data_IF_086766930311
#
_entry.id   IF_086766930311
#
_cell.length_a   1.000
_cell.length_b   1.000
_cell.length_c   1.000
_cell.angle_alpha   90.00
_cell.angle_beta   90.00
_cell.angle_gamma   90.00
#
_symmetry.space_group_name_H-M   'P 1'
#
loop_
_entity.id
_entity.type
_entity.pdbx_description
1 polymer ?
#
# COMPACT_ATOMS: atom_id res chain seq x y z
N UNK A 1 -66.55 29.31 40.71
CA UNK A 1 -64.66 29.06 40.41
C UNK A 1 -64.40 27.97 40.90
N UNK A 2 -63.36 27.61 39.67
CA UNK A 2 -62.75 25.59 39.87
C UNK A 2 -62.98 25.32 38.76
N UNK A 3 -62.31 25.09 37.32
CA UNK A 3 -62.56 24.56 36.06
C UNK A 3 -60.99 23.92 36.04
N UNK A 4 -60.90 23.13 36.26
CA UNK A 4 -59.40 22.47 36.23
C UNK A 4 -58.89 22.03 34.40
N UNK A 5 -57.65 21.94 34.33
CA UNK A 5 -57.11 21.65 33.62
C UNK A 5 -56.96 20.39 33.65
N UNK A 6 -57.12 19.42 32.07
CA UNK A 6 -55.72 18.80 31.85
C UNK A 6 -55.31 18.68 30.40
N UNK A 7 -53.57 19.10 30.64
CA UNK A 7 -52.65 19.38 29.69
C UNK A 7 -52.84 17.54 29.33
N UNK A 8 -52.71 16.82 28.08
CA UNK A 8 -51.94 15.54 27.20
C UNK A 8 -51.31 15.76 27.24
N UNK A 9 -50.01 15.47 27.88
CA UNK A 9 -49.01 14.50 27.22
C UNK A 9 -48.92 13.72 26.33
N UNK A 10 -48.28 13.79 25.01
CA UNK A 10 -48.09 12.49 24.04
C UNK A 10 -47.24 12.42 24.06
N UNK A 11 -46.94 10.74 24.88
CA UNK A 11 -45.59 10.33 24.81
C UNK A 11 -45.69 9.62 23.26
N UNK A 12 -44.32 10.66 22.83
CA UNK A 12 -43.79 10.15 21.24
C UNK A 12 -42.99 8.58 21.50
N UNK A 13 -43.33 7.19 21.46
CA UNK A 13 -42.46 6.45 21.24
C UNK A 13 -41.67 6.17 20.01
N UNK A 14 -39.89 6.92 20.06
CA UNK A 14 -39.08 6.90 19.62
C UNK A 14 -39.43 5.28 18.98
N UNK A 15 -39.33 5.10 17.40
CA UNK A 15 -38.63 3.89 16.59
C UNK A 15 -37.52 3.97 16.91
N UNK A 16 -37.21 3.23 17.38
CA UNK A 16 -35.30 2.55 17.69
C UNK A 16 -35.66 1.67 16.09
N UNK A 17 -35.12 2.50 15.13
CA UNK A 17 -34.45 2.26 13.59
C UNK A 17 -33.40 1.40 13.96
N UNK A 18 -33.11 0.11 14.34
CA UNK A 18 -32.12 -0.56 14.41
C UNK A 18 -32.14 -0.51 12.45
N UNK A 19 -30.68 0.27 12.23
CA UNK A 19 -30.17 0.19 10.88
C UNK A 19 -29.08 -1.03 10.97
N UNK A 20 -30.01 -2.42 10.47
CA UNK A 20 -29.37 -3.08 10.05
C UNK A 20 -28.36 -2.77 8.52
N UNK A 21 -27.10 -2.94 8.32
CA UNK A 21 -27.13 -2.61 7.51
C UNK A 21 -27.36 -3.35 6.40
N UNK A 22 -27.83 -4.01 5.81
CA UNK A 22 -28.14 -4.87 4.88
C UNK A 22 -27.13 -4.68 3.55
N UNK A 23 -26.11 -5.44 3.86
CA UNK A 23 -25.69 -5.18 2.32
C UNK A 23 -26.04 -6.83 1.71
N UNK A 24 -26.28 -6.32 0.51
CA UNK A 24 -27.21 -7.38 -0.21
C UNK A 24 -26.47 -8.81 -0.90
N UNK A 25 -26.57 -10.19 -0.32
CA UNK A 25 -26.03 -11.02 -0.19
C UNK A 25 -25.91 -11.27 -1.93
N UNK A 26 -24.91 -11.86 -2.47
CA UNK A 26 -24.75 -12.12 -4.20
C UNK A 26 -25.42 -13.16 -4.03
N UNK A 27 -26.50 -13.24 -5.00
CA UNK A 27 -27.54 -14.24 -5.19
C UNK A 27 -26.55 -14.95 -6.11
N UNK A 28 -26.17 -16.64 -5.36
CA UNK A 28 -25.07 -17.54 -5.84
C UNK A 28 -25.96 -18.24 -6.92
N UNK A 29 -25.41 -19.01 -7.92
CA UNK A 29 -26.08 -20.02 -8.85
C UNK A 29 -25.93 -21.46 -8.09
N UNK A 30 -26.73 -22.55 -8.50
CA UNK A 30 -26.65 -23.46 -7.46
C UNK A 30 -24.72 -23.74 -7.49
N UNK A 31 -24.13 -23.98 -8.89
CA UNK A 31 -22.80 -24.09 -9.04
C UNK A 31 -21.84 -23.46 -8.52
N UNK A 32 -22.08 -21.89 -8.40
CA UNK A 32 -21.20 -20.98 -7.61
C UNK A 32 -21.41 -21.44 -5.77
N UNK A 33 -22.55 -21.82 -5.26
CA UNK A 33 -22.55 -22.39 -4.20
C UNK A 33 -21.41 -23.37 -3.83
N UNK A 34 -21.98 -24.78 -4.67
CA UNK A 34 -21.18 -25.58 -4.28
C UNK A 34 -19.65 -25.24 -4.31
N UNK A 35 -19.54 -24.70 -5.08
CA UNK A 35 -17.85 -24.09 -5.00
C UNK A 35 -17.55 -23.19 -4.07
N UNK A 36 -18.50 -22.39 -3.68
CA UNK A 36 -17.91 -21.91 -2.35
C UNK A 36 -17.61 -22.48 -0.82
N UNK A 37 -18.84 -23.71 -1.16
CA UNK A 37 -18.79 -25.08 -0.04
C UNK A 37 -17.68 -25.64 -0.28
N UNK A 38 -16.78 -25.95 -1.53
CA UNK A 38 -15.73 -26.77 -1.58
C UNK A 38 -14.37 -26.02 -1.24
N UNK A 39 -14.77 -24.49 -0.43
CA UNK A 39 -13.70 -23.91 -0.30
C UNK A 39 -13.36 -23.60 1.40
N UNK A 40 -14.52 -24.25 1.69
CA UNK A 40 -15.06 -23.68 3.06
C UNK A 40 -14.69 -25.22 3.74
N UNK A 41 -13.48 -24.44 4.98
CA UNK A 41 -12.66 -25.83 5.63
C UNK A 41 -13.31 -25.78 6.87
N UNK A 42 -13.43 -26.99 7.71
CA UNK A 42 -13.70 -27.04 8.71
C UNK A 42 -12.57 -26.96 9.98
N UNK A 43 -11.64 -27.41 9.42
CA UNK A 43 -10.19 -27.36 10.32
C UNK A 43 -9.83 -26.49 9.59
N UNK A 44 -8.37 -25.80 10.40
CA UNK A 44 -7.08 -25.22 9.98
C UNK A 44 -6.35 -26.11 9.45
N UNK A 45 -5.99 -26.06 8.41
CA UNK A 45 -4.96 -26.65 7.51
C UNK A 45 -3.62 -26.37 7.66
N UNK A 46 -2.43 -27.21 7.96
CA UNK A 46 -1.00 -26.82 7.98
C UNK A 46 -0.20 -26.55 6.72
N UNK A 47 -0.25 -24.80 6.58
CA UNK A 47 0.21 -24.65 4.91
C UNK A 47 1.51 -24.77 4.96
N UNK A 48 2.14 -24.49 3.87
CA UNK A 48 3.23 -24.63 3.03
C UNK A 48 4.56 -23.77 3.93
N UNK A 49 3.63 -22.29 3.99
CA UNK A 49 4.51 -21.24 4.46
C UNK A 49 3.15 -21.02 5.61
N UNK A 50 3.43 -20.82 6.75
CA UNK A 50 2.75 -20.39 7.87
C UNK A 50 2.78 -19.03 8.22
N UNK A 51 1.77 -18.07 9.27
CA UNK A 51 2.03 -16.96 8.99
C UNK A 51 1.52 -16.19 10.33
N UNK A 52 0.24 -16.40 10.32
CA UNK A 52 -0.45 -16.56 11.88
C UNK A 52 -0.90 -14.80 12.08
N UNK A 53 -0.60 -14.05 10.95
CA UNK A 53 -1.37 -12.41 11.50
C UNK A 53 -2.74 -12.51 11.78
N UNK A 54 -3.11 -12.08 12.61
CA UNK A 54 -4.38 -11.52 12.79
C UNK A 54 -4.95 -9.47 12.64
N UNK A 55 -5.83 -10.04 12.14
CA UNK A 55 -6.29 -8.49 11.59
C UNK A 55 -7.30 -8.06 12.88
N UNK A 56 -7.06 -7.26 13.17
CA UNK A 56 -8.40 -6.30 14.34
C UNK A 56 -9.03 -7.33 14.55
N UNK A 57 -8.57 -8.68 15.29
CA UNK A 57 -9.57 -10.36 15.79
C UNK A 57 -10.75 -9.64 15.23
N UNK A 58 -10.57 -9.76 13.60
CA UNK A 58 -11.90 -10.42 12.33
C UNK A 58 -11.52 -11.49 11.76
N UNK A 59 -10.13 -11.64 11.48
CA UNK A 59 -9.49 -12.91 10.49
C UNK A 59 -8.17 -13.34 11.20
N UNK A 60 -7.50 -14.25 10.87
CA UNK A 60 -6.23 -14.72 10.48
C UNK A 60 -5.96 -15.07 9.35
N UNK A 61 -4.72 -14.14 8.70
CA UNK A 61 -3.81 -15.37 7.99
C UNK A 61 -3.32 -16.54 8.35
N UNK A 62 -3.66 -17.68 8.43
CA UNK A 62 -2.73 -18.96 8.69
C UNK A 62 -1.72 -18.97 8.22
N UNK A 63 -2.07 -19.12 6.35
CA UNK A 63 -0.57 -18.92 6.03
C UNK A 63 -0.80 -19.10 4.63
N UNK A 64 0.19 -19.34 3.58
CA UNK A 64 -0.43 -19.85 2.18
C UNK A 64 0.79 -20.68 1.65
N UNK A 65 -0.09 -21.67 0.40
CA UNK A 65 0.74 -22.54 -0.70
C UNK A 65 1.29 -21.64 -2.03
N UNK A 66 1.96 -22.04 -2.44
CA UNK A 66 2.49 -21.22 -3.55
C UNK A 66 3.33 -22.60 -4.62
N UNK A 67 2.52 -21.88 -5.99
CA UNK A 67 3.42 -23.28 -6.81
C UNK A 67 4.60 -22.64 -7.23
N UNK A 68 4.99 -22.22 -7.41
CA UNK A 68 6.41 -21.43 -7.88
C UNK A 68 6.85 -19.57 -7.20
N UNK A 69 7.88 -19.53 -7.00
CA UNK A 69 8.51 -18.23 -6.93
C UNK A 69 9.52 -17.46 -7.68
N UNK A 70 9.29 -17.89 -8.85
CA UNK A 70 10.25 -17.50 -10.37
C UNK A 70 9.11 -17.70 -11.76
N UNK A 71 9.19 -16.56 -12.15
CA UNK A 71 7.94 -16.33 -13.21
C UNK A 71 8.28 -15.15 -14.47
N UNK A 72 7.80 -15.50 -15.73
CA UNK A 72 7.99 -14.16 -16.55
C UNK A 72 6.90 -13.57 -16.73
N UNK A 73 6.89 -12.21 -17.01
CA UNK A 73 5.94 -11.58 -17.19
C UNK A 73 5.11 -11.72 -18.37
N UNK A 74 3.75 -11.58 -18.39
CA UNK A 74 2.77 -12.50 -18.67
C UNK A 74 2.31 -13.83 -18.08
N UNK A 75 2.97 -14.67 -17.68
CA UNK A 75 2.91 -16.08 -16.89
C UNK A 75 2.03 -15.74 -15.30
N UNK A 76 1.33 -17.12 -15.31
CA UNK A 76 0.92 -17.06 -14.09
C UNK A 76 1.93 -17.83 -12.99
N UNK A 77 1.01 -17.46 -11.59
CA UNK A 77 1.46 -17.88 -10.59
C UNK A 77 0.31 -18.35 -9.73
N UNK A 78 -0.13 -19.01 -9.20
CA UNK A 78 -0.61 -19.70 -7.87
C UNK A 78 -0.76 -19.71 -6.85
N UNK A 79 -1.68 -18.88 -6.22
CA UNK A 79 -1.66 -19.07 -4.60
C UNK A 79 -2.59 -19.44 -4.15
N UNK A 80 -2.55 -20.03 -2.57
CA UNK A 80 -3.60 -20.53 -1.95
C UNK A 80 -3.52 -19.56 -0.71
N UNK A 81 -4.62 -18.97 -0.24
CA UNK A 81 -4.19 -18.48 1.19
C UNK A 81 -5.31 -18.85 1.60
N UNK A 82 -4.98 -19.20 3.21
CA UNK A 82 -5.89 -19.61 4.30
C UNK A 82 -6.30 -18.72 5.01
N UNK A 83 -7.42 -18.58 5.26
CA UNK A 83 -7.91 -17.19 6.30
C UNK A 83 -9.21 -17.97 7.26
N UNK A 84 -8.96 -17.86 8.20
CA UNK A 84 -9.38 -18.14 9.55
C UNK A 84 -10.56 -16.88 9.86
N UNK A 85 -11.60 -17.54 9.92
CA UNK A 85 -12.86 -16.53 10.71
C UNK A 85 -12.49 -16.34 11.84
N UNK A 86 -12.12 -15.20 12.73
CA UNK A 86 -12.35 -15.21 14.71
C UNK A 86 -13.23 -14.66 14.93
N UNK A 87 -14.49 -14.25 14.47
CA UNK A 87 -15.73 -13.49 14.90
C UNK A 87 -17.32 -14.15 14.26
N UNK A 88 -17.85 -13.99 15.20
CA UNK A 88 -19.11 -14.63 14.27
C UNK A 88 -19.72 -13.35 13.07
N UNK A 89 -19.30 -12.00 13.75
CA UNK A 89 -20.01 -10.77 13.15
C UNK A 89 -18.94 -9.75 12.32
N UNK A 90 -17.92 -10.51 11.36
CA UNK A 90 -17.15 -10.04 10.90
C UNK A 90 -17.54 -8.89 9.74
N UNK A 91 -16.89 -7.66 9.82
CA UNK A 91 -17.13 -6.43 8.84
C UNK A 91 -16.87 -6.75 7.17
N UNK A 92 -18.20 -6.32 6.96
CA UNK A 92 -18.19 -6.27 4.85
C UNK A 92 -16.65 -5.74 4.70
N UNK A 93 -15.62 -6.63 4.68
CA UNK A 93 -14.27 -6.39 4.60
C UNK A 93 -13.66 -6.71 3.58
N UNK A 94 -12.74 -6.75 2.59
CA UNK A 94 -11.91 -6.80 1.28
C UNK A 94 -10.19 -7.43 1.29
N UNK A 95 -10.30 -8.50 0.78
CA UNK A 95 -8.72 -8.78 0.66
C UNK A 95 -7.61 -7.87 -0.15
N UNK A 96 -6.93 -7.05 0.62
CA UNK A 96 -6.02 -6.54 -0.30
C UNK A 96 -4.51 -7.42 -0.60
N UNK A 97 -4.47 -7.29 -1.97
CA UNK A 97 -2.87 -8.38 -2.35
C UNK A 97 -2.39 -7.56 -3.44
N UNK A 98 -1.26 -7.08 -3.27
CA UNK A 98 -0.20 -6.56 -3.77
C UNK A 98 0.88 -7.38 -4.45
N UNK A 99 1.32 -7.29 -5.76
CA UNK A 99 2.73 -7.67 -6.04
C UNK A 99 3.52 -6.27 -6.49
N UNK A 100 4.44 -6.23 -5.43
CA UNK A 100 4.91 -5.33 -5.93
C UNK A 100 6.49 -5.65 -5.69
N UNK A 101 7.23 -4.68 -6.52
CA UNK A 101 8.76 -5.08 -6.54
C UNK A 101 9.36 -3.46 -5.86
N UNK A 102 10.39 -2.67 -6.72
CA UNK A 102 11.24 -1.79 -6.23
C UNK A 102 10.08 -0.36 -5.66
N UNK A 103 10.06 0.09 -4.72
CA UNK A 103 9.14 1.19 -4.44
C UNK A 103 9.01 2.42 -5.49
N UNK A 104 10.62 2.52 -6.25
CA UNK A 104 10.30 3.74 -7.05
C UNK A 104 9.82 3.48 -8.51
N UNK A 105 9.84 1.96 -8.72
CA UNK A 105 9.56 1.50 -9.87
C UNK A 105 8.04 1.82 -10.26
N UNK A 106 7.77 2.45 -10.95
CA UNK A 106 5.38 2.16 -10.84
C UNK A 106 5.45 1.01 -11.88
N UNK A 107 5.93 0.61 -12.69
CA UNK A 107 5.77 -0.97 -13.50
C UNK A 107 6.06 -2.19 -12.55
N UNK A 108 6.62 -1.65 -11.49
CA UNK A 108 7.01 -2.96 -10.30
C UNK A 108 5.84 -3.02 -9.87
N UNK A 109 4.33 -3.16 -9.85
CA UNK A 109 3.82 -2.95 -9.00
C UNK A 109 2.24 -3.52 -9.32
N UNK A 110 1.60 -4.51 -9.01
CA UNK A 110 0.26 -4.63 -9.69
C UNK A 110 -0.97 -5.08 -8.15
N UNK A 111 -2.08 -4.27 -8.27
CA UNK A 111 -3.05 -4.54 -7.35
C UNK A 111 -3.75 -5.56 -7.84
N UNK A 112 -4.61 -6.43 -6.79
CA UNK A 112 -4.77 -8.06 -7.05
C UNK A 112 -5.75 -8.42 -5.69
N UNK A 113 -6.40 -7.23 -5.54
CA UNK A 113 -7.89 -7.17 -4.20
C UNK A 113 -8.83 -8.09 -5.08
N UNK A 114 -9.45 -8.51 -3.68
CA UNK A 114 -10.64 -9.15 -4.00
C UNK A 114 -11.42 -10.06 -2.47
N UNK A 115 -12.64 -9.92 -2.98
CA UNK A 115 -13.22 -11.17 -2.21
C UNK A 115 -12.83 -12.69 -2.10
N UNK A 116 -12.54 -13.61 -1.21
CA UNK A 116 -12.35 -14.42 -1.94
C UNK A 116 -13.36 -15.55 -2.75
N UNK A 117 -12.56 -16.64 -2.83
CA UNK A 117 -13.39 -17.55 -4.13
C UNK A 117 -14.09 -16.74 -5.31
N UNK A 118 -13.02 -16.35 -5.95
CA UNK A 118 -13.05 -15.45 -6.95
C UNK A 118 -14.33 -14.00 -7.36
N UNK A 119 -14.54 -13.61 -5.79
CA UNK A 119 -15.03 -13.17 -5.43
C UNK A 119 -16.49 -13.85 -5.33
N UNK A 120 -16.61 -14.46 -4.89
CA UNK A 120 -18.02 -14.85 -4.30
C UNK A 120 -18.51 -15.22 -3.19
N UNK A 121 -17.30 -15.16 -2.37
CA UNK A 121 -17.70 -15.18 -0.58
C UNK A 121 -16.93 -13.93 -0.26
N UNK A 122 -17.70 -13.00 -0.15
CA UNK A 122 -17.79 -12.15 0.98
C UNK A 122 -16.84 -12.26 2.61
N UNK A 123 -16.20 -11.68 3.06
CA UNK A 123 -15.21 -11.90 4.27
C UNK A 123 -16.20 -11.44 5.45
N UNK A 124 -17.33 -11.27 5.51
CA UNK A 124 -18.55 -11.15 6.40
C UNK A 124 -19.18 -12.54 6.36
N UNK A 125 -19.21 -12.84 5.65
CA UNK A 125 -19.54 -14.83 5.57
C UNK A 125 -18.64 -15.91 6.26
N UNK A 126 -17.47 -15.47 6.80
CA UNK A 126 -16.35 -16.11 7.52
C UNK A 126 -16.84 -16.12 8.28
N UNK A 127 -17.48 -17.19 9.41
CA UNK A 127 -17.92 -17.78 10.51
C UNK A 127 -16.59 -18.02 11.42
N UNK A 128 -16.72 -18.08 12.72
CA UNK A 128 -15.36 -17.79 13.98
C UNK A 128 -15.32 -19.56 13.47
N UNK A 129 -14.26 -19.82 13.57
CA UNK A 129 -13.48 -20.99 13.71
C UNK A 129 -13.57 -21.53 11.97
N UNK A 130 -14.09 -21.28 11.18
CA UNK A 130 -14.23 -21.51 9.60
C UNK A 130 -13.14 -21.06 9.16
N UNK A 131 -12.48 -21.55 8.23
CA UNK A 131 -11.34 -21.31 7.22
C UNK A 131 -11.70 -21.28 5.78
N UNK A 132 -11.24 -19.98 5.22
CA UNK A 132 -11.80 -19.90 3.61
C UNK A 132 -10.22 -20.25 2.93
N UNK A 133 -10.34 -21.23 1.80
CA UNK A 133 -9.48 -21.73 1.34
C UNK A 133 -9.20 -20.96 -0.23
N UNK A 134 -8.84 -19.79 -0.27
CA UNK A 134 -8.82 -18.89 -1.25
C UNK A 134 -7.96 -18.97 -2.46
N UNK A 135 -8.22 -19.53 -3.62
CA UNK A 135 -6.95 -20.15 -4.22
C UNK A 135 -7.28 -18.87 -6.27
N UNK A 136 -5.81 -18.26 -5.40
CA UNK A 136 -5.89 -16.94 -6.54
C UNK A 136 -4.56 -17.15 -7.44
N UNK A 137 -4.87 -17.57 -8.68
CA UNK A 137 -4.25 -17.55 -10.05
C UNK A 137 -3.74 -15.67 -10.46
N UNK A 138 -2.71 -15.66 -10.33
CA UNK A 138 -2.08 -14.51 -10.72
C UNK A 138 -1.31 -14.32 -11.74
N UNK A 139 -2.01 -13.41 -12.98
CA UNK A 139 -1.30 -13.32 -14.19
C UNK A 139 -0.35 -12.02 -14.17
N UNK A 140 1.05 -12.24 -14.09
CA UNK A 140 1.95 -10.88 -13.88
C UNK A 140 1.68 -10.16 -15.40
N UNK A 141 1.54 -8.64 -14.67
CA UNK A 141 1.20 -8.46 -16.42
C UNK A 141 2.45 -8.00 -17.26
N UNK A 142 2.12 -8.04 -18.67
CA UNK A 142 3.64 -8.26 -19.32
C UNK A 142 4.52 -7.68 -19.51
N UNK A 143 4.12 -5.89 -18.62
CA UNK A 143 5.15 -5.18 -18.57
C UNK A 143 5.40 -4.68 -17.36
N UNK A 144 5.28 -5.81 -16.35
CA UNK A 144 6.01 -5.88 -15.03
C UNK A 144 7.44 -6.13 -14.51
N UNK A 145 7.96 -4.59 -14.36
CA UNK A 145 9.83 -4.42 -14.30
C UNK A 145 10.03 -6.03 -13.56
N UNK A 146 11.47 -6.82 -14.29
CA UNK A 146 12.29 -7.46 -13.92
C UNK A 146 12.83 -7.85 -12.50
N UNK A 147 13.39 -8.59 -11.46
CA UNK A 147 13.82 -8.52 -10.31
C UNK A 147 12.98 -9.34 -9.03
N UNK A 148 13.67 -8.68 -8.13
CA UNK A 148 12.87 -9.10 -6.97
C UNK A 148 11.50 -8.21 -6.51
N UNK A 149 10.17 -9.40 -6.20
CA UNK A 149 8.75 -8.77 -6.13
C UNK A 149 8.12 -9.51 -4.66
N UNK A 150 7.33 -8.61 -3.80
CA UNK A 150 6.64 -9.39 -3.03
C UNK A 150 5.25 -8.99 -2.99
N UNK A 151 4.74 -10.69 -2.54
CA UNK A 151 3.32 -10.34 -2.66
C UNK A 151 2.89 -9.59 -0.91
N UNK A 152 2.24 -8.69 -1.19
CA UNK A 152 1.77 -8.24 0.21
C UNK A 152 0.21 -8.37 0.52
N UNK A 153 -0.15 -8.99 1.94
CA UNK A 153 -1.81 -9.19 2.14
C UNK A 153 -1.82 -8.42 3.13
N UNK A 154 -3.25 -8.03 3.42
CA UNK A 154 -3.96 -7.62 4.04
C UNK A 154 -5.15 -7.37 4.09
N UNK A 155 -6.39 -7.07 4.66
CA UNK A 155 -7.27 -6.04 4.93
C UNK A 155 -7.80 -4.64 4.92
N UNK A 156 -9.06 -4.53 4.23
CA UNK A 156 -8.93 -3.21 4.05
C UNK A 156 -10.89 -2.63 4.08
N UNK A 157 -11.46 -1.64 4.50
CA UNK A 157 -12.65 -1.57 4.63
C UNK A 157 -12.86 0.04 4.42
N UNK A 158 -13.42 0.29 3.20
CA UNK A 158 -13.26 1.48 2.12
C UNK A 158 -11.89 2.31 2.66
N UNK A 159 -11.74 3.48 2.56
CA UNK A 159 -10.42 3.99 2.89
C UNK A 159 -9.49 3.34 3.41
N UNK A 160 -9.63 2.70 4.72
CA UNK A 160 -8.89 2.08 5.49
C UNK A 160 -8.44 0.87 5.85
N UNK A 161 -6.95 0.52 6.32
CA UNK A 161 -6.42 -0.41 6.01
C UNK A 161 -6.48 -1.11 7.32
N UNK A 162 -6.84 -2.01 7.89
CA UNK A 162 -6.86 -2.80 9.33
C UNK A 162 -5.85 -3.13 9.83
N UNK A 163 -5.68 -2.92 10.90
CA UNK A 163 -4.37 -3.41 11.42
C UNK A 163 -4.29 -4.61 11.80
N UNK A 164 -2.54 -5.02 11.73
CA UNK A 164 -2.04 -6.38 12.18
C UNK A 164 -1.70 -6.11 13.97
N UNK A 165 -2.43 -7.06 14.71
CA UNK A 165 -2.48 -7.08 15.87
C UNK A 165 -1.23 -7.39 16.54
N UNK A 166 -0.73 -8.74 15.56
CA UNK A 166 0.39 -9.30 16.62
C UNK A 166 1.42 -9.02 14.98
N UNK A 167 1.48 -7.54 15.16
CA UNK A 167 2.49 -6.88 14.17
C UNK A 167 3.83 -7.55 14.30
N UNK A 168 4.65 -7.61 16.07
CA UNK A 168 5.68 -7.94 16.63
C UNK A 168 6.12 -9.56 16.41
N UNK A 169 5.12 -9.97 15.91
CA UNK A 169 5.59 -11.94 15.83
C UNK A 169 5.20 -12.52 13.91
N UNK A 170 5.04 -11.01 13.18
CA UNK A 170 5.05 -11.31 11.67
C UNK A 170 5.44 -10.79 10.82
N UNK A 171 6.27 -11.19 10.26
CA UNK A 171 6.88 -10.22 8.87
C UNK A 171 5.61 -9.36 7.89
N UNK A 172 6.03 -7.93 8.47
CA UNK A 172 5.50 -6.86 7.76
C UNK A 172 6.50 -5.77 7.02
N UNK A 173 5.48 -5.13 6.55
CA UNK A 173 6.26 -3.52 6.38
C UNK A 173 5.65 -2.44 7.28
N UNK A 174 6.27 -1.20 6.70
CA UNK A 174 6.05 -0.05 7.75
C UNK A 174 4.76 0.58 7.32
N UNK A 175 4.09 -0.44 6.21
CA UNK A 175 2.41 0.51 6.10
C UNK A 175 1.22 -0.71 6.36
N UNK A 176 1.90 -1.64 7.57
CA UNK A 176 0.70 -2.38 8.02
C UNK A 176 0.53 -3.42 7.07
N UNK A 177 1.33 -3.77 6.01
CA UNK A 177 1.41 -5.21 5.59
C UNK A 177 1.89 -6.01 5.62
N UNK A 178 1.26 -7.77 5.61
CA UNK A 178 1.77 -8.88 6.01
C UNK A 178 2.82 -8.95 4.69
N UNK A 179 3.74 -9.35 4.86
CA UNK A 179 4.53 -9.71 4.23
C UNK A 179 4.56 -11.31 3.52
N UNK A 180 4.18 -11.68 2.40
CA UNK A 180 4.10 -12.94 1.97
C UNK A 180 5.23 -13.28 0.94
N UNK A 181 4.97 -13.69 -0.26
CA UNK A 181 5.83 -14.69 -0.88
C UNK A 181 6.58 -13.68 -1.15
N UNK A 182 8.33 -13.98 -1.37
CA UNK A 182 9.13 -13.00 -1.93
C UNK A 182 9.26 -13.73 -3.82
N UNK A 183 8.97 -13.61 -4.71
CA UNK A 183 8.60 -14.04 -6.33
C UNK A 183 9.92 -13.06 -7.15
N UNK A 184 10.66 -13.88 -7.40
CA UNK A 184 11.88 -13.41 -8.99
C UNK A 184 10.68 -13.36 -10.11
N UNK A 185 10.68 -11.71 -10.44
CA UNK A 185 10.51 -11.92 -11.91
C UNK A 185 11.49 -11.73 -12.87
N UNK A 186 11.14 -12.59 -13.61
CA UNK A 186 12.34 -12.98 -14.67
C UNK A 186 12.43 -12.18 -15.83
N UNK A 187 13.99 -11.96 -16.19
CA UNK A 187 14.23 -11.07 -17.44
C UNK A 187 15.26 -9.89 -17.01
N UNK A 188 15.70 -9.07 -17.69
CA UNK A 188 16.56 -8.33 -17.28
C UNK A 188 15.99 -7.11 -16.64
N UNK A 189 16.61 -6.67 -15.17
CA UNK A 189 16.18 -5.17 -14.91
C UNK A 189 16.71 -4.14 -16.16
N UNK A 190 15.55 -3.52 -15.75
CA UNK A 190 15.86 -2.19 -16.26
C UNK A 190 17.18 -1.41 -15.85
N UNK A 191 18.32 -1.08 -16.14
CA UNK A 191 19.04 -0.66 -15.72
C UNK A 191 18.38 0.75 -14.55
N UNK A 192 19.05 0.89 -13.39
CA UNK A 192 18.21 2.09 -12.79
C UNK A 192 18.56 3.06 -13.41
N UNK A 193 17.63 3.98 -13.28
CA UNK A 193 17.70 5.54 -14.40
C UNK A 193 18.84 5.55 -13.60
N UNK A 194 19.80 6.12 -14.69
CA UNK A 194 20.77 6.91 -14.33
C UNK A 194 20.40 8.39 -13.10
N UNK A 195 20.67 8.40 -12.08
CA UNK A 195 20.43 9.23 -11.08
C UNK A 195 21.02 10.08 -11.84
N UNK A 196 20.90 11.90 -11.86
CA UNK A 196 21.58 12.83 -12.10
C UNK A 196 22.58 12.78 -10.75
N UNK A 197 23.56 12.59 -11.45
CA UNK A 197 25.05 12.93 -10.13
C UNK A 197 25.26 14.71 -10.14
N UNK A 198 25.03 15.08 -8.54
CA UNK A 198 25.34 16.12 -8.54
C UNK A 198 26.86 15.49 -7.67
N UNK A 199 27.72 16.69 -8.77
CA UNK A 199 28.81 16.59 -8.78
C UNK A 199 29.53 17.82 -7.18
N UNK A 200 30.22 17.68 -6.16
CA UNK A 200 30.71 18.57 -5.50
C UNK A 200 32.17 18.58 -5.64
N UNK A 201 33.01 19.44 -6.13
CA UNK A 201 34.28 19.88 -6.17
C UNK A 201 34.95 20.38 -4.80
N UNK A 202 36.14 20.01 -4.10
CA UNK A 202 36.72 20.99 -3.19
C UNK A 202 36.81 22.37 -3.80
N UNK A 203 36.21 23.20 -2.03
CA UNK A 203 36.47 24.68 -2.68
C UNK A 203 37.75 24.71 -2.88
N UNK A 204 38.07 26.03 -3.84
CA UNK A 204 39.41 26.33 -3.95
C UNK A 204 39.86 27.27 -3.01
N UNK A 205 41.19 26.54 -2.95
CA UNK A 205 42.73 27.33 -1.80
C UNK A 205 41.99 29.42 -2.04
N UNK A 206 41.77 29.80 -0.46
CA UNK A 206 41.47 31.53 -0.77
C UNK A 206 40.58 31.70 -1.11
N UNK A 207 39.28 30.71 -1.51
CA UNK A 207 37.87 31.09 -1.17
C UNK A 207 37.25 30.90 -0.52
N UNK A 208 36.02 31.52 -0.45
CA UNK A 208 35.36 31.39 0.90
C UNK A 208 33.64 31.55 0.65
N UNK A 209 32.30 30.84 1.09
CA UNK A 209 31.32 31.16 0.61
C UNK A 209 30.78 31.92 2.00
N UNK A 210 30.06 33.09 1.94
CA UNK A 210 29.08 33.42 2.91
C UNK A 210 27.74 33.22 2.63
N UNK A 211 27.45 32.37 3.72
CA UNK A 211 25.82 32.72 4.25
C UNK A 211 25.23 33.86 4.14
N UNK A 212 24.96 34.53 3.42
CA UNK A 212 23.92 35.34 2.80
C UNK A 212 22.83 35.16 2.58
N UNK A 213 22.80 34.17 1.88
CA UNK A 213 21.25 34.00 1.01
C UNK A 213 21.91 33.85 -0.25
N UNK A 214 22.66 34.54 -0.77
CA UNK A 214 23.37 35.54 -1.84
C UNK A 214 23.80 33.99 -2.63
N UNK A 215 23.98 34.03 -3.71
CA UNK A 215 25.34 33.13 -4.55
C UNK A 215 26.11 33.77 -5.26
N UNK A 216 26.35 35.16 -4.97
CA UNK A 216 27.67 35.71 -5.50
C UNK A 216 28.99 35.80 -4.91
N UNK A 217 29.36 34.88 -3.95
CA UNK A 217 30.70 34.57 -3.87
C UNK A 217 31.66 33.98 -4.65
N UNK A 218 32.88 34.33 -4.90
CA UNK A 218 33.49 33.90 -5.73
C UNK A 218 33.88 32.28 -5.54
N UNK A 219 33.60 31.82 -4.33
CA UNK A 219 33.97 30.45 -3.91
C UNK A 219 32.82 29.97 -4.94
N UNK A 220 31.64 30.01 -5.44
CA UNK A 220 30.72 29.23 -6.32
C UNK A 220 31.09 28.97 -7.85
N UNK A 221 31.72 29.84 -8.36
CA UNK A 221 32.54 30.15 -9.51
C UNK A 221 33.21 28.71 -10.33
N UNK A 222 32.80 29.02 -11.56
CA UNK A 222 33.52 27.33 -12.10
C UNK A 222 32.59 25.87 -11.85
N UNK A 223 31.33 25.89 -10.63
CA UNK A 223 30.79 24.72 -9.74
C UNK A 223 29.83 24.95 -11.29
N UNK A 224 29.70 23.51 -11.18
CA UNK A 224 28.74 22.92 -12.11
C UNK A 224 27.58 22.97 -11.42
N UNK A 225 26.17 23.25 -12.09
CA UNK A 225 24.79 23.11 -11.32
C UNK A 225 24.57 21.86 -11.41
N UNK A 226 23.51 21.40 -10.55
CA UNK A 226 22.25 20.19 -11.28
C UNK A 226 21.76 20.11 -12.36
N UNK A 227 21.11 19.44 -13.15
CA UNK A 227 19.68 19.97 -13.77
C UNK A 227 18.93 20.40 -13.25
N UNK A 228 17.40 21.06 -13.75
CA UNK A 228 17.19 21.19 -13.10
C UNK A 228 15.87 20.01 -12.48
N UNK A 229 15.51 19.91 -11.34
CA UNK A 229 14.86 19.02 -10.76
C UNK A 229 13.41 19.01 -11.12
N UNK A 230 13.01 17.66 -11.71
CA UNK A 230 11.94 17.83 -12.08
C UNK A 230 10.48 17.88 -10.91
N UNK A 231 9.31 18.01 -11.39
CA UNK A 231 8.10 18.25 -9.87
C UNK A 231 8.19 16.42 -9.46
N UNK A 232 7.53 16.45 -8.26
CA UNK A 232 7.74 14.67 -7.75
C UNK A 232 6.44 14.12 -8.15
N UNK A 233 5.79 14.77 -9.29
CA UNK A 233 4.68 13.81 -9.86
C UNK A 233 5.45 13.62 -11.74
N UNK A 234 6.65 13.98 -11.69
CA UNK A 234 7.77 13.17 -13.21
C UNK A 234 7.27 14.71 -14.09
N UNK A 235 6.43 15.30 -13.77
CA UNK A 235 5.87 16.92 -15.14
C UNK A 235 6.72 18.04 -15.01
N UNK A 236 7.46 18.11 -16.04
CA UNK A 236 7.88 19.21 -16.90
C UNK A 236 7.59 20.46 -16.92
N UNK A 237 7.90 21.71 -15.54
CA UNK A 237 7.14 22.57 -15.58
C UNK A 237 7.81 23.48 -16.22
N UNK A 238 7.36 24.90 -16.26
CA UNK A 238 8.69 25.91 -16.89
C UNK A 238 8.77 26.66 -15.80
N UNK A 239 7.81 26.66 -14.46
CA UNK A 239 7.92 27.24 -13.33
C UNK A 239 7.13 26.50 -12.13
N UNK A 240 7.55 26.39 -10.75
CA UNK A 240 8.83 26.85 -10.14
C UNK A 240 9.75 25.90 -10.23
N UNK A 241 10.73 26.55 -10.86
CA UNK A 241 12.13 25.25 -10.91
C UNK A 241 13.08 25.32 -9.83
N UNK A 242 13.33 24.58 -9.04
CA UNK A 242 14.68 24.16 -8.30
C UNK A 242 16.09 23.47 -8.69
N UNK A 243 17.31 24.34 -8.76
CA UNK A 243 18.45 23.60 -9.43
C UNK A 243 19.51 24.20 -7.77
N UNK A 244 20.44 23.27 -7.67
CA UNK A 244 21.38 23.23 -6.86
C UNK A 244 22.90 23.40 -7.34
N UNK A 245 23.97 23.41 -6.79
CA UNK A 245 25.20 23.33 -6.97
C UNK A 245 26.04 22.88 -5.67
N UNK A 246 26.85 22.36 -5.34
CA UNK A 246 27.92 22.32 -4.08
C UNK A 246 29.14 22.45 -4.41
N UNK A 247 30.12 22.89 -3.02
CA UNK A 247 31.44 22.81 -3.11
C UNK A 247 31.34 22.43 -1.54
N UNK A 248 32.59 21.81 -1.18
CA UNK A 248 33.25 21.34 0.27
C UNK A 248 34.68 21.77 0.79
N UNK A 249 34.54 21.97 2.40
CA UNK A 249 36.19 21.90 2.23
C UNK A 249 36.62 21.37 3.73
N UNK A 250 37.59 20.95 4.33
CA UNK A 250 37.58 19.81 5.91
C UNK A 250 36.20 20.35 6.95
N UNK A 251 35.58 21.22 6.81
CA UNK A 251 34.38 21.60 7.69
C UNK A 251 33.18 21.54 7.08
N UNK A 252 32.77 21.90 6.21
CA UNK A 252 31.58 21.75 5.73
C UNK A 252 31.30 21.15 4.05
N UNK A 253 30.24 20.90 3.75
CA UNK A 253 29.55 21.49 2.57
C UNK A 253 28.49 22.01 2.24
N UNK A 254 29.02 22.58 1.29
CA UNK A 254 28.40 23.90 1.03
C UNK A 254 27.27 23.86 -0.29
N UNK A 255 25.66 23.90 -0.04
CA UNK A 255 25.24 23.65 -0.94
C UNK A 255 24.31 25.10 -1.35
N UNK A 256 24.47 25.42 -2.57
CA UNK A 256 23.82 26.63 -3.12
C UNK A 256 22.66 26.31 -3.34
N UNK A 257 21.13 26.82 -3.02
CA UNK A 257 20.52 26.46 -3.92
C UNK A 257 19.49 27.99 -4.88
N UNK A 258 19.17 27.66 -6.29
CA UNK A 258 18.23 28.17 -6.51
C UNK A 258 17.12 27.95 -7.01
N UNK A 259 16.09 28.40 -6.33
CA UNK A 259 14.63 28.20 -6.25
C UNK A 259 13.77 29.20 -7.43
N UNK A 260 13.46 29.46 -8.31
CA UNK A 260 12.37 30.48 -9.03
C UNK A 260 11.05 29.45 -8.30
N UNK A 261 10.13 31.09 -7.46
CA UNK A 261 9.04 30.99 -6.90
C UNK A 261 8.37 32.48 -7.54
N UNK A 262 7.02 32.29 -7.86
CA UNK A 262 6.46 32.81 -8.34
C UNK A 262 5.22 33.75 -7.48
N UNK A 263 5.27 33.09 -6.19
CA UNK A 263 4.78 33.57 -5.03
C UNK A 263 5.48 34.36 -4.03
N UNK A 264 6.63 34.26 -4.09
CA UNK A 264 7.54 35.66 -3.12
C UNK A 264 7.37 37.12 -3.58
N UNK A 265 6.79 37.45 -2.91
CA UNK A 265 6.46 38.68 -2.54
C UNK A 265 7.06 39.65 -1.70
N UNK A 266 7.75 41.09 -1.99
CA UNK A 266 8.62 41.93 -1.42
C UNK A 266 7.66 43.06 -0.99
N UNK A 267 6.86 43.01 -0.01
CA UNK A 267 5.89 44.20 0.47
C UNK A 267 7.46 45.39 0.95
#
# INVERSE_FOLDING_TARGET
MAASHPWKFALAAGLALAACSEYAEPTLTPGQQKKVEAHLLDAVPTPQHAVGAVIEDQVRLVGYDIDKTSVKPGETLTVTWYIEGLTDRPDDNMLFVHLQGRPADKTAWQNLDHHPVEGLFPLRQLKKGKVVKDVQVITVKPDFSPGEAKLYWGVWRGDYRLKIQNADQIPHDKEGRVIGATVTIEGKPAAPAALPLAQASRLAAGKTIVLDGKLDDTGWEGLSWTDWWASPDGANRAAPRTRARFTWDDQYLYVGVEAMDSDVWTT
#
